data_IF_012786744929
#
_entry.id   IF_012786744929
#
_cell.length_a   1.000
_cell.length_b   1.000
_cell.length_c   1.000
_cell.angle_alpha   90.00
_cell.angle_beta   90.00
_cell.angle_gamma   90.00
#
_symmetry.space_group_name_H-M   'P 1'
#
loop_
_entity.id
_entity.type
_entity.pdbx_description
1 polymer ?
#
# COMPACT_ATOMS: atom_id res chain seq x y z
N UNK A 1 15.73 3.38 14.99
CA UNK A 1 15.66 2.83 14.21
C UNK A 1 15.57 0.99 14.51
N UNK A 2 14.59 0.25 13.78
CA UNK A 2 14.18 -1.02 14.24
C UNK A 2 13.94 -1.41 12.41
N UNK A 3 14.98 -2.04 12.32
CA UNK A 3 15.03 -2.75 10.42
C UNK A 3 14.98 -4.32 10.36
N UNK A 4 14.31 -4.78 10.06
CA UNK A 4 14.28 -5.97 10.03
C UNK A 4 14.57 -6.56 8.46
N UNK A 5 15.60 -7.25 7.69
CA UNK A 5 15.51 -8.15 6.16
C UNK A 5 14.98 -9.58 6.71
N UNK A 6 13.66 -9.81 6.35
CA UNK A 6 13.24 -11.50 6.12
C UNK A 6 13.33 -11.68 5.34
N UNK A 7 13.51 -13.20 4.78
CA UNK A 7 13.60 -13.84 3.91
C UNK A 7 12.64 -15.72 3.70
N UNK A 8 11.95 -14.94 2.79
CA UNK A 8 11.31 -16.88 2.31
C UNK A 8 12.65 -17.61 1.28
N UNK A 9 12.29 -18.67 1.88
CA UNK A 9 13.53 -19.17 0.97
C UNK A 9 12.95 -20.05 -0.06
N UNK A 10 11.55 -19.94 -0.49
CA UNK A 10 10.50 -20.82 -1.39
C UNK A 10 10.55 -20.09 -2.86
N UNK A 11 9.85 -18.83 -2.54
CA UNK A 11 9.75 -17.46 -3.70
C UNK A 11 11.44 -17.02 -3.81
N UNK A 12 12.04 -16.48 -2.48
CA UNK A 12 13.55 -15.67 -2.56
C UNK A 12 12.93 -14.35 -2.75
N UNK A 13 11.98 -14.18 -1.70
CA UNK A 13 11.77 -12.90 -1.48
C UNK A 13 12.02 -12.04 -0.08
N UNK A 14 12.38 -10.78 -0.26
CA UNK A 14 12.66 -10.37 0.54
C UNK A 14 11.27 -9.84 1.45
N UNK A 15 11.16 -9.54 2.40
CA UNK A 15 10.18 -8.62 3.46
C UNK A 15 10.79 -7.95 4.16
N UNK A 16 10.65 -6.31 4.36
CA UNK A 16 11.16 -5.56 4.66
C UNK A 16 10.63 -5.00 6.27
N UNK A 17 10.69 -5.18 7.48
CA UNK A 17 10.16 -4.23 8.34
C UNK A 17 10.70 -3.51 9.29
N UNK A 18 9.88 -2.60 9.14
CA UNK A 18 10.63 -0.70 9.48
C UNK A 18 9.92 -0.21 10.61
N UNK A 19 10.52 0.68 11.96
CA UNK A 19 9.50 1.02 12.99
C UNK A 19 10.72 2.54 13.83
N UNK A 20 10.43 3.09 13.93
CA UNK A 20 11.49 4.01 14.27
C UNK A 20 11.66 3.76 15.97
N UNK A 21 11.00 3.14 16.61
CA UNK A 21 11.79 2.69 18.39
C UNK A 21 10.31 1.56 18.55
N UNK A 22 10.67 0.89 19.63
CA UNK A 22 10.04 0.19 20.18
C UNK A 22 8.40 0.44 20.81
N UNK A 23 7.64 0.16 21.04
CA UNK A 23 6.18 0.40 21.29
C UNK A 23 5.23 1.59 20.40
N UNK A 24 6.27 1.06 19.16
CA UNK A 24 6.12 2.46 18.12
C UNK A 24 4.77 1.97 16.87
N UNK A 25 5.16 2.78 15.72
CA UNK A 25 4.25 2.54 14.95
C UNK A 25 4.90 1.74 14.18
N UNK A 26 4.75 0.79 13.08
CA UNK A 26 5.24 0.36 11.84
C UNK A 26 4.93 -0.16 10.29
N UNK A 27 5.87 -0.65 9.75
CA UNK A 27 5.22 -0.48 8.08
C UNK A 27 6.46 -1.84 7.63
N UNK A 28 5.30 -2.72 7.02
CA UNK A 28 6.27 -3.82 6.42
C UNK A 28 5.90 -3.63 4.81
N UNK A 29 7.40 -3.74 4.00
CA UNK A 29 7.25 -3.67 2.10
C UNK A 29 7.02 -5.29 1.71
N UNK A 30 6.67 -5.56 1.07
CA UNK A 30 6.58 -6.89 0.33
C UNK A 30 6.33 -8.08 1.19
N UNK A 31 5.33 -7.94 2.14
CA UNK A 31 5.09 -9.11 2.94
C UNK A 31 4.80 -10.72 2.33
N UNK A 32 4.88 -11.54 2.06
CA UNK A 32 4.57 -12.93 2.03
C UNK A 32 3.63 -13.78 2.72
N UNK A 33 2.56 -14.16 2.51
CA UNK A 33 1.35 -14.50 2.63
C UNK A 33 1.33 -15.84 3.96
N UNK A 34 2.19 -16.78 3.68
CA UNK A 34 3.06 -17.88 4.38
C UNK A 34 3.80 -17.87 5.19
N UNK A 35 4.14 -16.24 5.64
CA UNK A 35 5.10 -16.06 6.32
C UNK A 35 4.15 -14.63 7.39
N UNK A 36 3.23 -14.65 7.56
CA UNK A 36 2.03 -13.69 8.25
C UNK A 36 2.10 -13.86 9.69
N UNK A 37 2.12 -15.11 10.15
CA UNK A 37 2.17 -15.70 11.17
C UNK A 37 3.34 -15.19 11.96
N UNK A 38 5.07 -15.31 11.20
CA UNK A 38 6.05 -15.08 11.59
C UNK A 38 5.97 -13.41 11.72
N UNK A 39 5.11 -12.76 10.69
CA UNK A 39 5.42 -11.20 10.99
C UNK A 39 4.73 -10.59 12.36
N UNK A 40 3.95 -11.45 12.59
CA UNK A 40 2.54 -10.99 13.58
C UNK A 40 3.25 -11.39 14.81
N UNK A 41 4.08 -12.60 15.18
CA UNK A 41 5.30 -12.91 16.27
C UNK A 41 6.16 -11.61 16.15
N UNK A 42 6.97 -11.27 15.69
CA UNK A 42 7.98 -10.39 15.35
C UNK A 42 7.49 -9.18 15.69
N UNK A 43 6.08 -8.63 15.05
CA UNK A 43 5.37 -7.17 15.86
C UNK A 43 5.37 -7.45 17.60
N UNK A 44 4.91 -8.42 17.56
CA UNK A 44 4.49 -8.94 19.32
C UNK A 44 6.17 -8.65 20.02
N UNK A 45 6.80 -9.39 19.55
CA UNK A 45 8.19 -9.60 20.39
C UNK A 45 9.19 -8.20 20.14
N UNK A 46 8.72 -7.37 19.41
CA UNK A 46 9.15 -5.86 19.24
C UNK A 46 8.88 -4.80 19.92
N UNK A 47 7.70 -5.34 20.73
CA UNK A 47 6.68 -4.19 20.85
C UNK A 47 5.95 -3.08 19.71
N UNK A 48 5.48 -3.54 18.52
CA UNK A 48 5.29 -2.91 17.70
C UNK A 48 3.81 -2.98 16.99
N UNK A 49 3.58 -2.28 16.41
CA UNK A 49 1.87 -1.84 15.83
C UNK A 49 2.18 -1.90 14.44
N UNK A 50 1.84 -2.31 13.76
CA UNK A 50 2.05 -2.52 12.17
C UNK A 50 0.86 -1.62 11.51
N UNK A 51 1.22 -0.48 11.29
CA UNK A 51 -0.38 0.26 10.39
C UNK A 51 0.00 0.83 9.57
N UNK A 52 0.92 0.19 9.35
CA UNK A 52 0.94 0.25 6.88
C UNK A 52 1.66 -0.96 6.52
N UNK A 53 1.02 -1.80 5.33
CA UNK A 53 2.03 -2.90 5.08
C UNK A 53 2.31 -2.31 3.31
N UNK A 54 2.68 -2.68 2.73
CA UNK A 54 3.14 -1.93 1.51
C UNK A 54 3.52 -3.12 0.30
N UNK A 55 2.63 -3.08 -0.89
CA UNK A 55 3.78 -4.06 -2.15
C UNK A 55 4.52 -3.07 -2.78
N UNK A 56 5.21 -3.07 -3.62
CA UNK A 56 6.54 -2.31 -4.35
C UNK A 56 5.80 -2.61 -5.57
N UNK A 57 4.70 -4.09 -6.31
CA UNK A 57 4.27 -3.95 -7.31
C UNK A 57 3.14 -5.32 -7.57
N UNK A 58 2.43 -5.47 -8.33
CA UNK A 58 1.55 -7.24 -7.93
C UNK A 58 2.46 -8.14 -8.27
N UNK A 59 3.11 -8.95 -7.70
CA UNK A 59 3.82 -9.78 -7.13
C UNK A 59 3.36 -11.11 -8.05
N UNK A 60 4.55 -12.29 -8.82
CA UNK A 60 3.93 -13.18 -9.40
C UNK A 60 4.30 -14.50 -9.29
N UNK A 61 5.31 -14.30 -8.27
CA UNK A 61 5.91 -15.44 -7.45
C UNK A 61 5.62 -15.50 -6.04
N UNK A 62 5.20 -15.24 -5.55
CA UNK A 62 4.32 -15.83 -4.23
C UNK A 62 2.89 -14.71 -3.84
N UNK A 63 1.98 -15.15 -3.00
CA UNK A 63 0.89 -14.66 -3.10
C UNK A 63 0.93 -13.86 -1.44
N UNK A 64 0.55 -12.30 -2.30
CA UNK A 64 0.77 -11.25 -0.97
C UNK A 64 0.09 -11.55 0.57
N UNK A 65 0.88 -11.14 1.85
CA UNK A 65 0.28 -11.15 3.08
C UNK A 65 -0.59 -9.71 3.13
N UNK A 66 -0.58 -8.79 2.60
CA UNK A 66 -1.52 -7.51 2.56
C UNK A 66 -2.71 -7.77 3.13
N UNK A 67 -3.57 -8.66 2.97
CA UNK A 67 -4.67 -9.27 3.43
C UNK A 67 -4.98 -9.70 4.56
N UNK A 68 -4.27 -10.58 4.63
CA UNK A 68 -4.25 -11.42 6.46
C UNK A 68 -3.34 -10.21 7.12
N UNK A 69 -2.89 -9.64 6.66
CA UNK A 69 -2.28 -8.38 7.82
C UNK A 69 -3.06 -7.80 8.15
N UNK A 70 -3.48 -6.90 6.82
CA UNK A 70 -4.89 -5.90 7.26
C UNK A 70 -6.19 -6.48 8.42
N UNK A 71 -6.10 -7.93 7.87
CA UNK A 71 -7.42 -8.28 8.75
C UNK A 71 -6.69 -8.78 9.95
N UNK A 72 -5.84 -8.88 10.52
CA UNK A 72 -5.04 -9.07 12.07
C UNK A 72 -4.80 -7.91 12.39
N UNK A 73 -4.62 -6.53 11.55
CA UNK A 73 -3.79 -5.67 12.10
C UNK A 73 -4.58 -4.44 12.41
N UNK A 74 -5.70 -4.92 11.18
CA UNK A 74 -6.13 -3.42 10.65
C UNK A 74 -5.53 -1.94 10.29
N UNK A 75 -4.06 -2.64 9.77
CA UNK A 75 -3.11 -1.86 9.03
C UNK A 75 -3.48 -1.43 7.66
N UNK A 76 -3.10 -0.31 6.86
CA UNK A 76 -3.55 0.06 5.41
C UNK A 76 -2.66 -0.85 4.68
N UNK A 77 -3.28 -1.24 3.63
CA UNK A 77 -2.55 -1.79 2.57
C UNK A 77 -2.17 -0.72 1.41
N UNK A 78 -1.62 -0.80 1.18
CA UNK A 78 -1.13 0.46 0.15
C UNK A 78 0.13 -0.05 -1.19
N UNK A 79 -0.62 0.06 -2.32
CA UNK A 79 -0.11 0.36 -3.25
C UNK A 79 -0.12 1.39 -4.62
N UNK A 80 1.03 1.46 -5.57
CA UNK A 80 1.07 2.59 -6.53
C UNK A 80 -0.42 2.66 -7.20
N UNK A 81 -0.79 3.72 -7.74
CA UNK A 81 -1.76 4.20 -7.81
C UNK A 81 -1.99 3.04 -9.46
N UNK A 82 -1.27 3.04 -10.41
CA UNK A 82 -1.60 2.02 -11.12
C UNK A 82 -1.92 0.59 -10.98
N UNK A 83 -1.76 0.09 -9.52
CA UNK A 83 -2.43 -1.04 -9.38
C UNK A 83 -3.94 -1.30 -9.07
N UNK A 84 -4.51 -2.31 -9.57
CA UNK A 84 -5.50 -2.53 -9.78
C UNK A 84 -6.06 -3.95 -8.49
N UNK A 85 -5.00 -4.12 -7.63
CA UNK A 85 -5.08 -4.96 -6.77
C UNK A 85 -6.53 -4.07 -5.96
N UNK A 86 -7.32 -5.40 -5.33
CA UNK A 86 -8.64 -4.68 -4.90
C UNK A 86 -8.39 -4.55 -3.06
N UNK A 87 -7.80 -5.04 -2.58
CA UNK A 87 -7.08 -5.57 -1.57
C UNK A 87 -6.17 -4.05 -0.48
N UNK A 88 -6.20 -3.44 -1.89
CA UNK A 88 -5.59 -2.14 -1.79
C UNK A 88 -6.50 -0.88 -1.46
N UNK A 89 -6.06 -0.20 -0.02
CA UNK A 89 -6.84 0.26 0.74
C UNK A 89 -6.50 2.39 0.78
N UNK A 90 -4.60 2.22 0.20
CA UNK A 90 -4.59 3.52 -0.16
C UNK A 90 -3.20 3.45 -0.97
N UNK A 91 -3.52 4.22 -2.26
CA UNK A 91 -3.07 4.41 -3.72
C UNK A 91 -2.05 5.55 -3.29
N UNK A 92 -0.49 5.60 -3.60
CA UNK A 92 0.57 6.50 -3.79
C UNK A 92 0.73 6.83 -5.32
N UNK A 93 1.04 8.21 -5.64
CA UNK A 93 1.38 8.56 -6.96
C UNK A 93 3.13 8.61 -6.50
N UNK A 94 3.76 8.81 -7.38
CA UNK A 94 5.08 9.06 -7.74
C UNK A 94 5.65 10.56 -7.14
N UNK A 95 6.53 10.83 -6.21
CA UNK A 95 6.58 11.50 -5.41
C UNK A 95 6.01 11.83 -4.19
N UNK A 96 4.80 10.62 -4.05
CA UNK A 96 4.24 10.76 -2.84
C UNK A 96 4.75 10.50 -1.59
N UNK A 97 4.08 10.59 -0.35
CA UNK A 97 5.07 9.91 0.84
C UNK A 97 4.12 9.02 1.76
N UNK A 98 4.54 7.49 1.59
CA UNK A 98 4.76 6.92 2.53
C UNK A 98 4.99 7.03 4.10
N UNK A 99 4.35 7.68 5.56
CA UNK A 99 4.86 7.97 6.47
C UNK A 99 4.30 7.03 7.90
N UNK A 100 4.90 6.68 8.82
CA UNK A 100 4.76 6.08 9.89
C UNK A 100 5.36 7.29 10.82
N UNK A 101 4.91 6.72 12.53
CA UNK A 101 5.73 7.56 13.76
C UNK A 101 7.38 7.53 13.13
N UNK A 102 7.98 9.07 13.11
CA UNK A 102 9.45 8.88 13.29
C UNK A 102 10.00 8.39 11.41
N UNK A 103 9.08 7.65 10.33
CA UNK A 103 10.09 7.16 9.16
C UNK A 103 9.03 8.22 8.11
N UNK A 104 9.91 8.04 7.18
CA UNK A 104 9.33 8.67 5.58
C UNK A 104 9.77 8.08 4.88
N UNK A 105 9.18 7.40 3.71
CA UNK A 105 9.34 6.80 2.26
C UNK A 105 8.68 7.57 1.55
N UNK A 106 9.88 8.12 0.45
CA UNK A 106 9.55 8.54 -0.62
C UNK A 106 8.68 7.35 -1.62
N UNK A 107 7.73 7.36 -2.65
CA UNK A 107 7.69 6.79 -3.11
C UNK A 107 7.74 7.10 -4.46
N UNK A 108 8.51 6.35 -5.30
CA UNK A 108 8.99 6.45 -7.07
C UNK A 108 7.93 5.59 -7.52
N UNK A 109 7.74 6.25 -8.85
CA UNK A 109 7.44 5.30 -9.56
C UNK A 109 8.69 5.07 -10.90
N UNK A 110 8.67 3.49 -10.70
CA UNK A 110 9.95 2.61 -11.35
C UNK A 110 9.54 1.54 -12.32
N UNK A 111 8.28 2.04 -13.28
CA UNK A 111 8.01 0.86 -14.06
C UNK A 111 9.11 0.50 -14.68
N UNK A 112 8.73 -1.03 -15.14
CA UNK A 112 9.12 -2.01 -16.31
C UNK A 112 9.35 -3.30 -15.70
N UNK A 113 9.74 -3.80 -14.37
CA UNK A 113 9.27 -5.27 -14.21
C UNK A 113 7.96 -5.20 -14.36
N UNK A 114 6.85 -4.41 -14.09
CA UNK A 114 5.46 -4.39 -13.93
C UNK A 114 5.19 -3.15 -14.35
N UNK A 115 3.77 -2.75 -15.11
CA UNK A 115 3.50 -1.26 -14.81
C UNK A 115 2.90 -0.35 -13.97
N UNK A 116 2.78 -1.49 -12.56
CA UNK A 116 2.48 -0.98 -11.33
C UNK A 116 3.65 -0.95 -10.50
N UNK A 117 5.07 -1.12 -11.01
CA UNK A 117 6.49 -1.42 -9.96
C UNK A 117 6.31 0.30 -9.34
N UNK A 118 6.43 0.53 -7.99
CA UNK A 118 7.37 1.40 -7.36
C UNK A 118 8.86 1.23 -6.29
N UNK A 119 9.31 1.78 -6.23
CA UNK A 119 10.37 2.14 -5.32
C UNK A 119 10.22 2.65 -4.14
N UNK A 120 11.03 2.91 -2.91
CA UNK A 120 10.51 3.64 -2.23
C UNK A 120 11.83 3.76 -0.97
N UNK A 121 12.32 5.38 -1.60
CA UNK A 121 13.57 6.05 -0.55
C UNK A 121 12.97 6.49 0.74
N UNK A 122 14.20 5.92 1.78
CA UNK A 122 13.75 6.42 2.93
C UNK A 122 15.77 6.75 3.65
N UNK A 123 16.07 7.86 3.61
CA UNK A 123 16.97 8.75 4.07
C UNK A 123 18.31 7.78 2.78
N UNK A 124 19.29 6.78 3.75
CA UNK A 124 20.25 6.01 3.38
C UNK A 124 20.05 5.01 2.80
N UNK A 125 19.03 4.66 2.14
CA UNK A 125 18.77 3.43 1.48
C UNK A 125 17.47 3.77 0.90
N UNK A 126 17.45 2.33 -0.66
CA UNK A 126 16.04 2.60 -1.30
C UNK A 126 15.73 0.95 -1.53
N UNK A 127 14.54 0.67 -1.50
CA UNK A 127 13.50 -0.71 -1.19
C UNK A 127 14.00 -0.50 -2.98
N UNK A 128 13.89 -1.16 -4.01
CA UNK A 128 13.89 -1.08 -5.26
C UNK A 128 12.97 -2.26 -5.84
N UNK A 129 12.36 -3.43 -4.93
CA UNK A 129 11.02 -4.15 -5.39
C UNK A 129 12.18 -5.20 -6.81
N UNK A 130 11.69 -5.33 -7.67
CA UNK A 130 11.91 -5.72 -8.47
C UNK A 130 12.44 -4.68 -9.54
N UNK A 131 12.41 -4.11 -9.40
CA UNK A 131 12.90 -2.98 -10.77
C UNK A 131 14.55 -3.33 -10.52
N UNK A 132 15.19 -2.92 -9.55
CA UNK A 132 16.60 -2.88 -9.77
C UNK A 132 16.99 -4.15 -8.42
N UNK A 133 17.92 -5.40 -9.14
CA UNK A 133 18.10 -6.05 -8.27
C UNK A 133 19.80 -6.05 -8.06
N UNK A 134 20.16 -7.14 -6.58
CA UNK A 134 22.00 -7.56 -6.44
C UNK A 134 22.62 -8.01 -7.96
N UNK A 135 23.11 -7.21 -8.58
CA UNK A 135 24.16 -7.37 -9.74
C UNK A 135 22.97 -8.14 -10.76
N UNK A 136 22.13 -7.11 -10.96
CA UNK A 136 21.16 -7.86 -11.78
C UNK A 136 19.67 -7.06 -11.81
N UNK A 137 18.83 -7.25 -12.64
CA UNK A 137 17.43 -6.40 -12.89
C UNK A 137 16.29 -7.73 -12.57
N UNK A 138 15.16 -7.15 -12.48
CA UNK A 138 14.07 -7.60 -12.90
C UNK A 138 13.50 -7.79 -14.47
N UNK A 139 13.05 -9.17 -14.60
CA UNK A 139 12.46 -9.48 -15.91
C UNK A 139 11.39 -8.46 -16.36
N UNK A 140 11.16 -8.44 -17.48
CA UNK A 140 10.19 -7.23 -18.14
C UNK A 140 9.43 -8.03 -19.57
N UNK A 141 9.24 -8.99 -19.33
CA UNK A 141 8.45 -10.12 -20.36
C UNK A 141 7.19 -10.53 -20.31
N UNK A 142 6.55 -9.75 -18.33
CA UNK A 142 5.11 -10.46 -17.92
C UNK A 142 4.44 -8.98 -17.25
N UNK A 143 3.68 -9.15 -17.03
CA UNK A 143 2.54 -8.13 -16.31
C UNK A 143 2.65 -6.62 -16.77
N UNK A 144 2.91 -6.59 -18.40
CA UNK A 144 3.00 -5.20 -19.07
C UNK A 144 4.59 -4.80 -18.43
N UNK A 145 5.04 -5.34 -18.33
CA UNK A 145 6.49 -5.31 -18.01
C UNK A 145 7.25 -4.52 -19.52
N UNK A 146 8.38 -3.88 -19.42
CA UNK A 146 9.15 -2.66 -20.45
C UNK A 146 10.34 -2.51 -20.24
N UNK A 147 11.31 -3.20 -20.78
CA UNK A 147 12.60 -3.26 -20.58
C UNK A 147 13.36 -1.69 -20.92
N UNK A 148 12.30 -0.97 -21.89
CA UNK A 148 12.79 0.45 -22.31
C UNK A 148 11.98 1.23 -21.10
N UNK A 149 10.55 1.17 -20.44
CA UNK A 149 10.37 1.75 -19.10
C UNK A 149 11.65 0.88 -17.65
N UNK A 150 12.10 -0.48 -17.88
CA UNK A 150 12.68 -0.19 -16.43
C UNK A 150 14.31 0.45 -16.48
N UNK A 151 14.99 0.53 -18.07
CA UNK A 151 16.09 0.98 -18.32
C UNK A 151 15.60 2.90 -17.81
N UNK A 152 14.44 3.39 -18.39
CA UNK A 152 14.49 4.83 -17.67
C UNK A 152 14.19 5.19 -16.41
N UNK A 153 13.46 3.99 -15.83
CA UNK A 153 13.43 4.09 -14.17
C UNK A 153 14.94 3.69 -13.51
N UNK A 154 15.81 2.78 -13.90
CA UNK A 154 17.07 3.06 -13.74
C UNK A 154 18.15 3.75 -13.35
N UNK A 155 18.29 4.60 -15.05
CA UNK A 155 18.73 5.43 -15.40
C UNK A 155 19.20 7.14 -14.82
N UNK A 156 17.95 6.80 -15.52
CA UNK A 156 17.30 8.64 -15.22
C UNK A 156 16.47 8.77 -13.91
N UNK A 157 16.58 7.57 -13.09
CA UNK A 157 15.66 8.07 -11.79
C UNK A 157 16.74 7.09 -10.30
N UNK A 158 16.72 6.15 -10.42
CA UNK A 158 17.83 5.44 -9.19
C UNK A 158 19.43 5.32 -9.56
N UNK A 159 20.00 5.31 -10.49
CA UNK A 159 21.06 5.80 -10.70
C UNK A 159 21.46 7.12 -10.45
N UNK A 160 20.32 7.77 -10.06
CA UNK A 160 20.97 9.37 -9.81
C UNK A 160 20.67 9.85 -8.18
N UNK A 161 20.39 8.84 -7.58
CA UNK A 161 20.38 8.84 -6.14
C UNK A 161 22.09 8.84 -5.84
N UNK A 162 22.47 9.01 -4.48
CA UNK A 162 23.83 8.94 -4.31
C UNK A 162 24.06 7.46 -4.36
N UNK A 163 25.79 7.63 -4.26
CA UNK A 163 26.60 6.22 -4.81
C UNK A 163 26.73 5.45 -3.38
N UNK A 164 26.36 5.72 -1.74
CA UNK A 164 26.48 4.73 -0.84
C UNK A 164 25.31 5.25 -0.43
N UNK A 165 23.69 5.43 -1.16
CA UNK A 165 22.62 4.93 -0.86
C UNK A 165 22.43 3.03 -1.20
N UNK A 166 21.89 2.74 -0.02
CA UNK A 166 21.70 1.11 0.33
C UNK A 166 20.87 0.50 -0.76
N UNK A 167 20.86 -0.31 -1.42
CA UNK A 167 20.07 -1.23 -2.60
C UNK A 167 19.17 -2.05 -2.06
N UNK A 168 17.89 -2.49 -1.66
CA UNK A 168 17.51 -3.75 -0.67
C UNK A 168 16.19 -3.95 -1.96
N UNK A 169 16.41 -5.08 -2.81
CA UNK A 169 15.45 -5.59 -3.50
C UNK A 169 14.40 -6.38 -2.82
N UNK A 170 13.37 -6.52 -3.76
CA UNK A 170 12.40 -7.68 -3.10
C UNK A 170 12.59 -8.94 -3.23
N UNK A 171 13.65 -9.49 -4.30
CA UNK A 171 13.96 -11.13 -4.55
C UNK A 171 15.52 -10.83 -4.56
N UNK A 172 15.73 -12.18 -4.27
CA UNK A 172 17.38 -12.48 -3.96
C UNK A 172 17.57 -13.69 -4.39
N UNK A 173 18.52 -14.63 -5.38
CA UNK A 173 18.27 -15.97 -5.18
C UNK A 173 20.01 -16.68 -5.31
N UNK A 174 20.85 -16.06 -4.62
CA UNK A 174 22.34 -15.80 -4.52
C UNK A 174 22.76 -16.11 -2.73
N UNK A 175 21.69 -15.38 -1.79
CA UNK A 175 22.02 -15.08 -0.39
C UNK A 175 22.68 -13.99 -0.40
N UNK A 176 22.59 -12.40 -1.53
CA UNK A 176 23.07 -11.57 -1.50
C UNK A 176 21.86 -10.43 -0.61
N UNK A 177 21.91 -10.15 0.28
CA UNK A 177 21.48 -9.18 1.05
C UNK A 177 21.14 -7.81 1.05
N UNK A 178 22.20 -7.05 0.57
CA UNK A 178 22.63 -5.47 0.19
C UNK A 178 23.39 -5.19 -0.75
N UNK A 179 23.13 -3.96 -1.72
CA UNK A 179 23.83 -3.26 -2.18
C UNK A 179 24.05 -1.93 -2.28
N UNK A 180 24.62 -1.32 -2.96
CA UNK A 180 24.80 -0.02 -2.82
C UNK A 180 24.33 0.56 -4.78
N UNK A 181 23.94 1.73 -5.03
CA UNK A 181 23.75 2.58 -5.88
C UNK A 181 24.79 2.43 -6.86
N UNK A 182 26.29 2.69 -5.93
CA UNK A 182 27.20 2.97 -6.42
C UNK A 182 28.08 1.51 -7.05
N UNK A 183 27.83 0.47 -6.12
CA UNK A 183 28.31 -1.00 -7.05
C UNK A 183 27.23 -1.00 -8.11
N UNK A 184 25.93 -0.85 -7.92
CA UNK A 184 25.65 -1.60 -9.02
C UNK A 184 25.67 -0.90 -10.48
N UNK A 185 25.69 0.40 -10.09
CA UNK A 185 26.34 1.19 -12.04
C UNK A 185 27.71 0.91 -12.35
N UNK A 186 28.81 0.51 -11.07
CA UNK A 186 30.01 -0.17 -11.38
C UNK A 186 30.18 -1.30 -12.36
N UNK A 187 29.20 -2.34 -11.92
CA UNK A 187 29.83 -3.75 -11.64
C UNK A 187 28.18 -4.42 -11.45
N UNK A 188 27.10 -4.06 -12.05
CA UNK A 188 25.81 -4.58 -12.24
C UNK A 188 26.06 -5.03 -13.94
N UNK A 189 26.07 -6.50 -14.13
CA UNK A 189 26.11 -6.52 -15.54
C UNK A 189 24.94 -6.03 -16.96
N UNK A 190 23.98 -6.10 -16.53
CA UNK A 190 22.83 -5.62 -16.74
C UNK A 190 23.22 -3.94 -16.95
N UNK A 191 23.58 -2.96 -16.69
CA UNK A 191 23.67 -1.55 -16.95
C UNK A 191 25.30 -1.64 -17.51
N UNK A 192 25.81 -2.69 -17.72
CA UNK A 192 27.24 -2.39 -18.52
C UNK A 192 26.78 -2.43 -19.95
N UNK A 193 25.39 -1.81 -20.42
CA UNK A 193 25.02 -1.61 -21.55
C UNK A 193 25.36 0.16 -22.57
N UNK A 194 25.38 0.32 -23.70
CA UNK A 194 26.12 1.38 -24.16
C UNK A 194 24.61 2.71 -24.84
N UNK A 195 23.23 1.60 -24.78
CA UNK A 195 22.29 2.46 -25.25
C UNK A 195 21.44 1.77 -24.37
N UNK A 196 19.31 2.12 -24.58
CA UNK A 196 18.74 1.73 -23.96
C UNK A 196 18.39 0.79 -25.08
N UNK A 197 18.76 1.12 -26.21
CA UNK A 197 18.54 -0.07 -26.96
C UNK A 197 18.69 -1.41 -27.11
N UNK A 198 20.48 -1.74 -26.52
CA UNK A 198 21.30 -2.23 -25.99
C UNK A 198 21.08 -2.94 -24.79
N UNK A 199 20.21 -2.49 -23.91
CA UNK A 199 19.56 -2.88 -23.04
C UNK A 199 17.94 -4.05 -22.92
N UNK A 200 17.66 -3.19 -24.30
CA UNK A 200 16.27 -3.57 -24.55
C UNK A 200 16.62 -5.13 -25.09
N UNK A 201 17.36 -5.24 -25.86
CA UNK A 201 18.43 -6.39 -26.49
C UNK A 201 18.57 -7.22 -25.32
N UNK A 202 19.45 -6.91 -24.68
CA UNK A 202 20.11 -7.84 -23.74
C UNK A 202 19.01 -8.61 -22.48
N UNK A 203 17.79 -7.63 -22.34
CA UNK A 203 16.59 -8.17 -22.02
C UNK A 203 15.82 -8.82 -22.36
N UNK A 204 15.44 -9.05 -23.79
CA UNK A 204 14.52 -9.55 -24.77
C UNK A 204 15.48 -10.94 -24.82
N UNK A 205 16.73 -10.89 -24.37
CA UNK A 205 17.74 -12.43 -24.93
C UNK A 205 17.63 -13.18 -23.37
N UNK A 206 17.30 -12.31 -22.22
CA UNK A 206 17.69 -13.46 -21.09
C UNK A 206 16.64 -15.02 -21.36
N UNK A 207 15.84 -15.11 -22.52
CA UNK A 207 15.61 -16.26 -22.04
C UNK A 207 15.37 -17.40 -20.87
N UNK A 208 14.42 -16.65 -19.43
CA UNK A 208 14.21 -17.12 -18.60
C UNK A 208 13.06 -17.91 -18.59
N UNK A 209 12.88 -18.99 -17.82
CA UNK A 209 11.71 -20.04 -17.51
C UNK A 209 10.96 -19.54 -17.19
N UNK A 210 9.19 -19.43 -17.51
CA UNK A 210 8.03 -19.07 -17.00
C UNK A 210 8.21 -19.57 -15.80
N UNK A 211 7.78 -18.48 -14.31
CA UNK A 211 7.56 -18.21 -13.42
C UNK A 211 6.60 -19.05 -13.10
N UNK A 212 6.42 -20.13 -12.33
CA UNK A 212 6.13 -21.90 -11.62
C UNK A 212 4.47 -21.55 -11.39
N UNK A 213 3.84 -20.39 -10.57
CA UNK A 213 2.95 -19.85 -10.28
C UNK A 213 2.22 -19.14 -10.02
N UNK A 214 2.45 -18.31 -11.85
CA UNK A 214 2.35 -17.23 -11.96
C UNK A 214 0.24 -17.09 -12.36
N UNK A 215 0.11 -18.14 -13.07
CA UNK A 215 -1.49 -18.38 -12.94
C UNK A 215 -2.23 -18.70 -12.27
N UNK A 216 -1.73 -19.12 -11.13
CA UNK A 216 -2.35 -18.92 -9.60
C UNK A 216 -1.90 -17.65 -8.87
N UNK A 217 -0.82 -17.17 -8.85
CA UNK A 217 -0.56 -16.05 -7.86
C UNK A 217 -1.43 -14.83 -7.81
N UNK A 218 -1.29 -14.27 -9.83
CA UNK A 218 -1.55 -13.21 -10.13
C UNK A 218 -3.29 -12.93 -10.01
N UNK A 219 -4.13 -14.01 -10.24
CA UNK A 219 -5.40 -13.96 -9.80
C UNK A 219 -5.29 -13.93 -8.51
N UNK A 220 -4.76 -14.89 -7.31
CA UNK A 220 -4.95 -14.56 -6.02
C UNK A 220 -4.73 -13.10 -5.95
N UNK A 221 -3.54 -12.28 -5.65
CA UNK A 221 -2.89 -11.01 -5.40
C UNK A 221 -4.07 -9.66 -6.20
N UNK A 222 -4.60 -10.09 -6.87
CA UNK A 222 -6.01 -9.44 -7.56
C UNK A 222 -7.03 -9.14 -6.73
N UNK A 223 -7.50 -9.94 -6.33
CA UNK A 223 -8.92 -10.32 -5.75
C UNK A 223 -8.90 -10.82 -4.10
N UNK A 224 -7.57 -10.29 -3.31
CA UNK A 224 -8.12 -10.97 -2.10
C UNK A 224 -8.66 -9.48 -0.93
N UNK A 225 -9.29 -8.39 -1.61
CA UNK A 225 -10.12 -7.84 -0.87
C UNK A 225 -11.67 -7.74 -0.13
N UNK A 226 -11.90 -6.92 0.85
CA UNK A 226 -13.28 -7.24 1.06
C UNK A 226 -13.99 -6.43 -0.01
N UNK A 227 -15.06 -7.51 -0.47
CA UNK A 227 -16.23 -7.01 -0.87
C UNK A 227 -17.15 -5.88 -0.81
N UNK A 228 -17.15 -4.70 -1.48
CA UNK A 228 -18.11 -4.02 -1.14
C UNK A 228 -19.56 -4.29 -0.96
N UNK A 229 -19.87 -4.79 -1.77
CA UNK A 229 -20.77 -5.72 -2.70
C UNK A 229 -21.70 -5.93 -1.30
N UNK A 230 -20.74 -6.99 -0.55
CA UNK A 230 -21.36 -7.48 0.63
C UNK A 230 -21.99 -6.45 1.77
N UNK A 231 -21.35 -5.60 1.97
CA UNK A 231 -22.11 -4.58 2.61
C UNK A 231 -23.25 -3.80 2.53
N UNK A 232 -23.32 -3.92 0.71
CA UNK A 232 -24.22 -3.11 -0.14
C UNK A 232 -25.56 -3.83 0.18
N UNK A 233 -25.41 -5.34 0.14
CA UNK A 233 -26.65 -5.59 0.32
C UNK A 233 -27.06 -5.98 1.17
N UNK A 234 -26.69 -5.83 2.53
CA UNK A 234 -27.12 -5.29 3.55
C UNK A 234 -27.72 -4.12 4.22
N UNK A 235 -27.87 -3.35 3.36
CA UNK A 235 -27.66 -2.11 3.69
C UNK A 235 -27.31 -0.87 4.01
N UNK A 236 -26.05 -1.47 3.99
CA UNK A 236 -25.04 -0.30 4.90
C UNK A 236 -24.19 0.68 3.75
N UNK A 237 -24.01 0.58 2.54
CA UNK A 237 -23.57 1.21 1.95
C UNK A 237 -24.44 2.29 1.33
N UNK A 238 -24.18 3.69 0.92
CA UNK A 238 -24.80 4.54 0.65
C UNK A 238 -24.03 5.10 -0.46
N UNK A 239 -24.89 5.27 -1.74
CA UNK A 239 -24.52 5.72 -3.27
C UNK A 239 -23.86 6.91 -2.95
N UNK A 240 -22.54 7.36 -3.60
CA UNK A 240 -22.81 9.12 -3.96
C UNK A 240 -23.63 9.75 -3.62
N UNK A 241 -24.77 9.48 -4.31
CA UNK A 241 -26.02 10.42 -4.89
C UNK A 241 -26.74 10.33 -3.71
N UNK A 242 -26.89 9.82 -2.95
CA UNK A 242 -27.81 9.43 -1.64
C UNK A 242 -26.64 9.95 -0.43
N UNK A 243 -25.54 10.00 -0.43
CA UNK A 243 -24.94 10.60 0.53
C UNK A 243 -25.01 12.12 0.43
N UNK A 244 -24.74 12.58 -1.09
CA UNK A 244 -24.92 13.88 -1.28
C UNK A 244 -25.95 14.91 -0.87
N UNK A 245 -27.56 13.87 -1.27
CA UNK A 245 -28.64 14.39 -0.76
C UNK A 245 -28.93 14.15 0.62
N UNK A 246 -28.00 13.74 1.37
CA UNK A 246 -28.18 13.68 2.92
C UNK A 246 -26.97 14.71 3.51
N UNK A 247 -26.52 15.39 2.41
CA UNK A 247 -25.22 16.71 3.55
C UNK A 247 -26.09 18.07 3.81
N UNK A 248 -25.74 18.15 5.60
CA UNK A 248 -26.39 19.25 5.87
C UNK A 248 -27.33 18.40 6.70
N UNK A 249 -27.87 17.10 6.55
CA UNK A 249 -28.75 16.57 7.63
C UNK A 249 -28.49 16.50 9.11
N UNK A 250 -29.16 16.78 9.83
CA UNK A 250 -28.36 16.89 11.58
C UNK A 250 -28.23 15.03 12.28
N UNK A 251 -28.86 14.36 11.16
CA UNK A 251 -29.58 13.16 11.76
C UNK A 251 -28.14 11.83 11.31
N UNK A 252 -27.26 12.94 10.70
CA UNK A 252 -25.53 12.27 9.88
C UNK A 252 -24.97 13.09 10.33
N UNK A 253 -24.00 12.17 10.54
CA UNK A 253 -22.48 12.57 11.25
C UNK A 253 -21.74 11.90 10.10
N UNK A 254 -20.92 12.33 9.43
CA UNK A 254 -19.75 12.66 7.76
C UNK A 254 -18.23 11.97 8.63
N UNK A 255 -17.75 10.91 8.73
CA UNK A 255 -15.95 10.47 9.06
C UNK A 255 -15.34 10.04 8.07
N UNK A 256 -14.38 11.47 7.99
CA UNK A 256 -12.94 11.23 7.02
C UNK A 256 -12.29 10.34 7.59
N UNK A 257 -12.61 9.18 7.23
CA UNK A 257 -10.81 8.41 7.22
C UNK A 257 -9.42 8.08 6.82
N UNK A 258 -9.12 9.10 5.61
CA UNK A 258 -7.97 9.44 5.25
C UNK A 258 -7.08 10.17 5.73
N UNK A 259 -5.87 9.82 5.79
CA UNK A 259 -5.16 10.53 6.13
C UNK A 259 -4.43 12.04 5.64
N UNK A 260 -3.69 12.78 6.90
CA UNK A 260 -4.11 14.64 6.37
C UNK A 260 -3.82 14.67 5.05
N UNK A 261 -2.33 14.27 4.36
CA UNK A 261 -2.16 14.29 3.22
C UNK A 261 -3.33 14.06 2.49
N UNK A 262 -3.68 13.14 2.41
CA UNK A 262 -5.16 12.47 1.26
C UNK A 262 -6.09 13.89 1.21
N UNK A 263 -6.23 14.43 2.46
CA UNK A 263 -7.29 15.49 2.89
C UNK A 263 -6.54 16.84 2.38
N UNK A 264 -5.47 16.99 2.25
CA UNK A 264 -4.88 17.91 1.85
C UNK A 264 -4.31 18.22 0.32
N UNK A 265 -4.61 16.98 -0.79
CA UNK A 265 -4.49 16.50 -2.10
C UNK A 265 -5.80 17.05 -2.32
N UNK A 266 -6.93 16.08 -2.21
CA UNK A 266 -8.50 15.83 -2.57
C UNK A 266 -9.32 16.66 -1.95
N UNK A 267 -9.14 17.44 -0.92
CA UNK A 267 -10.15 18.52 -0.22
C UNK A 267 -10.69 17.63 0.94
N UNK A 268 -12.41 18.02 1.68
CA UNK A 268 -12.74 17.57 2.79
C UNK A 268 -14.21 17.37 2.13
N UNK A 269 -15.30 16.99 2.86
CA UNK A 269 -16.11 17.32 2.99
C UNK A 269 -16.96 17.95 4.44
N UNK A 270 -17.59 18.99 3.42
CA UNK A 270 -17.60 20.38 4.97
C UNK A 270 -18.66 19.46 6.27
N UNK A 271 -18.01 19.74 7.15
CA UNK A 271 -18.71 19.36 8.69
C UNK A 271 -18.58 17.96 8.89
N UNK A 272 -17.48 17.12 8.08
CA UNK A 272 -16.99 15.83 8.34
C UNK A 272 -16.21 16.05 9.80
N UNK A 273 -16.60 14.69 10.50
CA UNK A 273 -15.62 14.89 11.27
C UNK A 273 -14.22 13.70 11.18
N UNK A 274 -12.79 14.43 11.20
CA UNK A 274 -11.68 13.97 10.69
C UNK A 274 -11.58 12.67 12.10
N UNK A 275 -11.44 11.19 11.48
CA UNK A 275 -10.73 10.12 12.63
C UNK A 275 -9.90 9.20 11.40
N UNK A 276 -8.62 9.25 11.11
CA UNK A 276 -8.16 8.46 10.19
C UNK A 276 -8.34 7.13 10.35
N UNK A 277 -8.21 6.08 10.28
CA UNK A 277 -8.46 4.55 9.92
C UNK A 277 -7.41 4.21 11.10
N UNK A 278 -6.08 4.57 10.91
CA UNK A 278 -5.21 3.93 11.76
C UNK A 278 -5.46 4.27 13.50
N UNK A 279 -6.03 3.61 14.21
CA UNK A 279 -6.73 4.08 15.62
C UNK A 279 -8.05 4.11 15.21
N UNK A 280 -8.91 3.92 14.12
CA UNK A 280 -10.71 3.86 14.26
C UNK A 280 -11.27 2.89 15.48
N UNK A 281 -10.45 1.92 15.65
CA UNK A 281 -10.97 0.77 17.26
C UNK A 281 -11.18 2.26 17.75
N UNK A 282 -10.00 2.37 18.56
CA UNK A 282 -9.86 3.39 19.43
C UNK A 282 -10.70 4.08 19.71
N UNK A 283 -11.49 4.59 18.71
CA UNK A 283 -12.40 5.65 18.77
C UNK A 283 -14.03 5.17 18.60
N UNK A 284 -14.09 3.68 18.53
CA UNK A 284 -15.09 2.92 18.50
C UNK A 284 -15.59 2.04 19.52
N UNK A 285 -14.50 2.03 20.80
CA UNK A 285 -14.83 1.34 21.81
C UNK A 285 -15.46 2.61 22.82
N UNK A 286 -15.72 1.83 24.07
CA UNK A 286 -16.42 2.86 25.24
C UNK A 286 -15.40 3.75 25.37
N UNK A 287 -15.93 4.74 25.74
CA UNK A 287 -14.79 6.20 25.64
C UNK A 287 -14.11 6.85 24.67
N UNK A 288 -14.24 6.05 23.92
CA UNK A 288 -14.00 6.77 22.22
C UNK A 288 -14.89 7.90 21.63
N UNK A 289 -13.94 8.64 21.42
CA UNK A 289 -14.79 9.91 20.23
C UNK A 289 -15.82 9.26 19.58
N UNK A 290 -16.07 8.44 18.71
CA UNK A 290 -16.94 7.96 17.63
C UNK A 290 -18.15 7.30 18.78
N UNK A 291 -17.79 6.57 19.56
CA UNK A 291 -18.76 6.08 20.31
C UNK A 291 -19.31 6.94 20.88
N UNK A 292 -19.14 8.13 21.78
CA UNK A 292 -19.79 8.83 22.74
C UNK A 292 -20.36 10.08 21.77
N UNK A 293 -19.76 10.62 20.92
CA UNK A 293 -20.85 11.37 19.66
C UNK A 293 -21.77 10.82 19.23
N UNK A 294 -21.70 9.40 19.17
CA UNK A 294 -22.54 8.38 18.22
C UNK A 294 -24.19 8.23 19.17
N UNK A 295 -23.73 8.00 21.03
CA UNK A 295 -24.35 7.68 21.74
C UNK A 295 -25.51 9.23 22.06
N UNK A 296 -24.32 10.55 22.10
CA UNK A 296 -24.51 11.84 22.53
C UNK A 296 -25.89 12.16 21.59
N UNK A 297 -25.60 12.24 20.39
CA UNK A 297 -26.22 12.44 19.27
C UNK A 297 -27.22 12.05 18.45
N UNK A 298 -27.35 10.42 18.75
CA UNK A 298 -28.10 9.59 18.06
C UNK A 298 -28.18 9.30 16.33
N UNK A 299 -27.27 10.48 15.97
CA UNK A 299 -26.67 10.49 14.75
C UNK A 299 -26.22 9.41 13.90
N UNK A 300 -26.80 9.00 12.44
CA UNK A 300 -26.08 8.07 11.91
C UNK A 300 -24.69 8.17 11.31
N UNK A 301 -23.57 7.11 11.61
CA UNK A 301 -22.21 7.45 11.43
C UNK A 301 -22.13 6.82 10.12
N UNK A 302 -21.76 7.93 8.66
CA UNK A 302 -21.23 7.52 7.62
C UNK A 302 -19.48 7.92 7.13
N UNK A 303 -19.31 6.69 7.49
CA UNK A 303 -17.75 6.71 7.28
C UNK A 303 -17.40 6.92 5.56
N UNK A 304 -16.50 7.58 5.01
CA UNK A 304 -15.83 7.55 4.03
C UNK A 304 -14.18 7.97 3.99
N UNK A 305 -13.58 7.02 2.69
CA UNK A 305 -12.18 7.44 2.39
C UNK A 305 -11.84 7.89 1.13
N UNK A 306 -10.59 7.44 0.41
CA UNK A 306 -10.73 7.39 -0.84
C UNK A 306 -11.35 7.32 -1.98
N UNK A 307 -11.38 5.53 -1.93
CA UNK A 307 -12.53 4.86 -2.75
C UNK A 307 -13.36 3.58 -2.50
N UNK A 308 -13.56 3.99 -0.83
CA UNK A 308 -15.28 3.06 -0.36
C UNK A 308 -13.54 2.03 0.83
N UNK A 309 -12.69 1.32 0.43
CA UNK A 309 -12.01 0.19 0.95
C UNK A 309 -12.26 0.54 2.63
N UNK A 310 -11.72 1.72 2.82
CA UNK A 310 -11.11 1.46 4.75
C UNK A 310 -12.51 1.67 5.09
N UNK A 311 -13.40 2.64 4.61
CA UNK A 311 -15.00 3.49 5.01
C UNK A 311 -15.95 2.01 5.09
N UNK A 312 -15.68 0.62 4.12
CA UNK A 312 -16.25 -0.55 4.27
C UNK A 312 -15.83 -1.55 5.38
N UNK A 313 -14.21 -1.39 6.12
CA UNK A 313 -13.72 -1.73 6.93
C UNK A 313 -14.42 -1.25 8.21
N UNK A 314 -14.03 -0.19 8.16
CA UNK A 314 -14.80 0.88 9.23
C UNK A 314 -15.87 0.64 9.77
N UNK A 315 -16.77 0.56 8.79
CA UNK A 315 -18.07 -0.08 8.68
C UNK A 315 -18.19 -1.83 10.06
N UNK A 316 -17.62 -2.57 9.19
CA UNK A 316 -17.65 -4.04 9.85
C UNK A 316 -17.09 -3.68 11.41
N UNK A 317 -15.75 -3.23 11.47
CA UNK A 317 -15.20 -2.74 12.85
C UNK A 317 -15.92 -1.77 13.65
N UNK A 318 -16.89 -1.12 13.23
CA UNK A 318 -18.20 -0.67 13.83
C UNK A 318 -19.03 -1.44 14.73
N UNK A 319 -19.52 -1.87 13.98
CA UNK A 319 -20.31 -3.31 14.01
C UNK A 319 -20.16 -4.12 14.98
N UNK A 320 -18.53 -4.80 14.70
CA UNK A 320 -18.35 -5.17 15.99
C UNK A 320 -18.26 -4.74 17.32
N UNK A 321 -17.91 -3.57 17.89
CA UNK A 321 -17.66 -2.46 18.40
C UNK A 321 -19.22 -2.19 19.41
N UNK A 322 -20.12 -3.06 18.14
CA UNK A 322 -21.90 -2.30 19.01
C UNK A 322 -22.37 -1.31 18.68
N UNK A 323 -21.72 -0.56 17.55
CA UNK A 323 -22.47 0.39 16.79
C UNK A 323 -23.01 0.61 15.62
N UNK A 324 -24.08 0.05 15.95
CA UNK A 324 -25.23 -0.83 14.96
C UNK A 324 -25.70 0.70 13.71
N UNK A 325 -26.27 1.60 14.49
CA UNK A 325 -26.58 2.91 13.04
C UNK A 325 -25.14 3.64 12.52
N UNK A 326 -24.30 2.55 11.45
CA UNK A 326 -23.22 2.95 10.68
C UNK A 326 -23.40 3.03 9.11
N UNK A 327 -22.83 3.45 8.29
CA UNK A 327 -23.15 2.95 6.81
C UNK A 327 -21.68 3.70 6.26
N UNK A 328 -21.27 3.60 5.28
CA UNK A 328 -20.39 4.11 4.21
C UNK A 328 -20.76 4.64 2.97
N UNK A 329 -19.99 5.33 2.51
CA UNK A 329 -20.14 6.04 1.54
C UNK A 329 -19.30 4.73 -0.23
N UNK A 330 -20.23 4.28 -0.82
CA UNK A 330 -19.55 3.82 -1.87
C UNK A 330 -18.87 4.14 -2.91
N UNK A 331 -17.32 3.80 -2.99
CA UNK A 331 -16.73 4.43 -3.41
C UNK A 331 -16.06 5.92 -3.41
N UNK A 332 -16.01 5.97 -1.85
CA UNK A 332 -15.49 7.04 -0.96
C UNK A 332 -15.31 8.62 -1.89
N UNK A 333 -14.89 9.34 -1.42
CA UNK A 333 -14.69 11.06 -2.34
C UNK A 333 -14.63 11.03 -3.41
N UNK A 334 -13.96 9.64 -4.10
CA UNK A 334 -13.85 9.64 -5.87
C UNK A 334 -15.42 9.68 -6.42
N UNK A 335 -15.87 8.31 -5.82
CA UNK A 335 -17.33 8.36 -6.60
C UNK A 335 -17.95 9.76 -6.04
N UNK A 336 -18.31 10.49 -4.85
CA UNK A 336 -18.82 11.85 -4.68
C UNK A 336 -18.14 13.06 -6.00
N UNK A 337 -17.26 12.89 -5.73
CA UNK A 337 -16.65 14.13 -6.57
C UNK A 337 -17.21 13.64 -8.68
N UNK A 338 -17.14 12.53 -8.92
CA UNK A 338 -17.91 11.88 -9.71
C UNK A 338 -19.44 12.25 -10.24
N UNK A 339 -19.87 11.96 -8.87
CA UNK A 339 -21.41 12.11 -8.70
C UNK A 339 -21.75 14.09 -8.60
N UNK A 340 -20.56 14.85 -8.55
CA UNK A 340 -21.06 16.43 -8.58
C UNK A 340 -20.85 16.54 -7.22
N UNK A 341 -20.64 16.09 -5.84
CA UNK A 341 -20.25 16.36 -4.60
C UNK A 341 -19.78 17.58 -4.46
N UNK A 342 -19.98 18.42 -3.05
CA UNK A 342 -19.27 19.51 -3.49
C UNK A 342 -17.99 19.30 -2.21
N UNK A 343 -16.98 19.87 -2.58
CA UNK A 343 -15.62 19.34 -1.53
C UNK A 343 -14.79 20.53 -1.37
N UNK A 344 -14.12 21.05 -0.12
CA UNK A 344 -13.62 22.11 0.47
C UNK A 344 -12.28 21.77 0.73
N UNK A 345 -11.71 22.20 -0.56
CA UNK A 345 -10.23 23.03 -0.56
C UNK A 345 -9.73 23.14 0.81
N UNK A 346 -8.64 22.81 1.38
CA UNK A 346 -8.21 22.98 2.54
C UNK A 346 -7.08 24.20 2.74
#
# INVERSE_FOLDING_TARGET
>A
MIFRQLFDSVSGTYSYLLASRAGGEALILDPVLEKVDRYCKLLQELDLRLVKAVDTHLHADHVTGLAELRDRTQCITIMGEQSKADVVSMRVSDGDRVMIEGLCLDAMYTPGHTDDSYSYLMGDRVFTGDTLLIRGTGRTDFQNGSARAQYDSIFNRLLKLPDETMVFPAHDYKGDTVSTIGEEKRYNPRLQVKSIDAYVELMNNLNLPNPKLMDVVLPANMHVGLHQDELAKEGLALSARDAIASLGRPDILLVDLREVAERAKHGTLAGALHAPYPGICATLQPGGMLREVAAATGRRVVFFCAFGERSAMAVAAAKKAGLANTAHIEGGIDAWKKAGGPVVMG
#
